data_IF_972018937754
#
_entry.id   IF_972018937754
#
_cell.length_a   1.000
_cell.length_b   1.000
_cell.length_c   1.000
_cell.angle_alpha   90.00
_cell.angle_beta   90.00
_cell.angle_gamma   90.00
#
_symmetry.space_group_name_H-M   'P 1'
#
loop_
_entity.id
_entity.type
_entity.pdbx_description
1 polymer ?
#
# COMPACT_ATOMS: atom_id res chain seq x y z
N UNK A 1 -27.08 -18.86 -14.63
CA UNK A 1 -26.88 -20.28 -14.42
C UNK A 1 -28.63 -20.37 -14.82
N UNK A 2 -28.93 -21.32 -15.13
CA UNK A 2 -30.29 -22.13 -15.20
C UNK A 2 -31.43 -22.37 -14.21
N UNK A 3 -32.34 -21.56 -14.41
CA UNK A 3 -33.34 -21.65 -13.32
C UNK A 3 -34.22 -23.04 -13.26
N UNK A 4 -34.02 -23.58 -14.04
CA UNK A 4 -34.80 -25.25 -14.19
C UNK A 4 -34.41 -25.98 -13.09
N UNK A 5 -35.14 -26.98 -12.66
CA UNK A 5 -35.08 -27.82 -11.57
C UNK A 5 -34.77 -27.39 -10.27
N UNK A 6 -34.04 -27.31 -9.61
CA UNK A 6 -33.18 -27.02 -7.73
C UNK A 6 -33.25 -25.59 -7.69
N UNK A 7 -32.50 -24.41 -8.84
CA UNK A 7 -32.62 -23.53 -8.95
C UNK A 7 -31.05 -22.94 -8.64
N UNK A 8 -30.87 -21.70 -8.01
CA UNK A 8 -29.53 -21.06 -7.82
C UNK A 8 -29.13 -21.86 -6.13
N UNK A 9 -28.10 -22.25 -6.13
CA UNK A 9 -27.75 -22.61 -4.35
C UNK A 9 -28.16 -21.12 -3.65
N UNK A 10 -28.46 -21.51 -1.97
CA UNK A 10 -28.52 -20.24 -0.90
C UNK A 10 -27.05 -19.53 -0.92
N UNK A 11 -26.25 -20.69 -0.97
CA UNK A 11 -25.02 -19.95 -0.41
C UNK A 11 -24.33 -19.23 -1.77
N UNK A 12 -24.70 -19.18 -3.12
CA UNK A 12 -24.64 -18.64 -4.57
C UNK A 12 -23.18 -17.42 -4.04
N UNK A 13 -24.54 -16.13 -3.92
CA UNK A 13 -24.17 -14.98 -3.64
C UNK A 13 -22.59 -14.54 -2.47
N UNK A 14 -22.82 -15.66 -1.69
CA UNK A 14 -21.82 -15.57 -0.52
C UNK A 14 -21.03 -16.03 -1.40
N UNK A 15 -20.79 -17.14 -2.13
CA UNK A 15 -19.17 -17.41 -3.32
C UNK A 15 -19.03 -16.18 -3.63
N UNK A 16 -19.85 -15.85 -4.48
CA UNK A 16 -19.16 -15.45 -5.63
C UNK A 16 -18.84 -13.80 -5.05
N UNK A 17 -19.13 -13.19 -3.99
CA UNK A 17 -18.26 -12.31 -3.27
C UNK A 17 -16.73 -12.43 -2.87
N UNK A 18 -16.59 -13.60 -2.49
CA UNK A 18 -15.06 -14.14 -2.17
C UNK A 18 -14.10 -14.30 -3.47
N UNK A 19 -14.99 -15.02 -4.46
CA UNK A 19 -14.57 -15.02 -5.71
C UNK A 19 -14.10 -13.35 -6.24
N UNK A 20 -15.05 -12.39 -6.40
CA UNK A 20 -14.63 -11.11 -6.69
C UNK A 20 -13.79 -10.92 -6.10
N UNK A 21 -13.86 -10.78 -4.93
CA UNK A 21 -12.90 -10.30 -3.71
C UNK A 21 -11.11 -10.52 -4.15
N UNK A 22 -10.82 -11.82 -4.80
CA UNK A 22 -9.56 -12.42 -5.40
C UNK A 22 -9.00 -11.36 -6.77
N UNK A 23 -10.94 -11.38 -7.63
CA UNK A 23 -10.28 -10.75 -9.38
C UNK A 23 -10.14 -9.47 -8.80
N UNK A 24 -10.25 -8.67 -7.86
CA UNK A 24 -9.66 -7.13 -7.47
C UNK A 24 -8.42 -7.12 -7.55
N UNK A 25 -7.76 -7.87 -6.83
CA UNK A 25 -6.64 -7.40 -6.91
C UNK A 25 -5.68 -7.20 -8.03
N UNK A 26 -5.04 -5.97 -8.00
CA UNK A 26 -4.54 -5.14 -8.98
C UNK A 26 -2.90 -5.38 -9.29
N UNK A 27 -2.85 -6.77 -9.83
CA UNK A 27 -1.37 -7.06 -10.11
C UNK A 27 -0.41 -6.00 -10.80
N UNK A 28 -0.84 -5.07 -11.77
CA UNK A 28 -0.03 -4.44 -12.49
C UNK A 28 0.22 -3.55 -11.45
N UNK A 29 -0.39 -2.45 -10.05
CA UNK A 29 0.29 -2.00 -9.33
C UNK A 29 1.22 -2.80 -8.68
N UNK A 30 1.33 -4.37 -7.71
CA UNK A 30 2.09 -5.09 -7.24
C UNK A 30 3.86 -5.07 -8.42
N UNK A 31 3.30 -5.00 -9.77
CA UNK A 31 4.10 -5.01 -10.33
C UNK A 31 5.47 -4.02 -10.97
N UNK A 32 4.44 -2.80 -11.01
CA UNK A 32 4.63 -1.26 -10.77
C UNK A 32 5.62 -1.06 -9.71
N UNK A 33 5.28 -1.41 -8.63
CA UNK A 33 6.33 -1.43 -7.46
C UNK A 33 7.38 -1.81 -7.03
N UNK A 34 7.24 -2.95 -7.77
CA UNK A 34 8.93 -3.65 -8.20
C UNK A 34 9.45 -3.17 -8.50
N UNK A 35 8.60 -2.60 -9.93
CA UNK A 35 10.19 -2.15 -11.35
C UNK A 35 10.87 -0.67 -10.50
N UNK A 36 9.65 0.20 -9.34
CA UNK A 36 10.43 1.40 -8.64
C UNK A 36 11.17 0.67 -7.48
N UNK A 37 10.81 -0.35 -6.70
CA UNK A 37 12.29 -0.87 -5.98
C UNK A 37 13.36 -1.54 -6.53
N UNK A 38 13.65 -2.09 -7.88
CA UNK A 38 14.59 -1.89 -8.62
C UNK A 38 15.39 -1.15 -9.23
N UNK A 39 14.67 0.50 -9.43
CA UNK A 39 15.50 1.47 -9.91
C UNK A 39 15.60 1.98 -8.67
N UNK A 40 14.95 2.08 -7.57
CA UNK A 40 15.82 2.55 -6.47
C UNK A 40 17.03 1.31 -5.57
N UNK A 41 17.32 0.53 -5.89
CA UNK A 41 18.04 -0.03 -5.58
C UNK A 41 19.32 -0.12 -6.63
N UNK A 42 19.39 0.10 -7.56
CA UNK A 42 20.26 0.50 -9.16
C UNK A 42 21.04 1.93 -8.66
N UNK A 43 19.96 2.94 -8.23
CA UNK A 43 20.36 4.61 -8.27
C UNK A 43 21.43 4.07 -6.35
N UNK A 44 20.81 3.23 -5.63
CA UNK A 44 21.80 3.06 -4.43
C UNK A 44 23.11 2.82 -4.84
N UNK A 45 23.37 1.59 -6.09
CA UNK A 45 25.06 1.16 -6.01
C UNK A 45 25.25 2.27 -7.32
N UNK A 46 24.65 2.62 -8.12
CA UNK A 46 25.24 3.95 -8.86
C UNK A 46 25.61 5.27 -7.72
N UNK A 47 25.09 5.76 -6.51
CA UNK A 47 25.83 6.56 -6.00
C UNK A 47 27.08 5.79 -4.75
N UNK A 48 26.80 4.54 -4.82
CA UNK A 48 28.17 3.83 -4.11
C UNK A 48 29.07 3.60 -5.02
N UNK A 49 29.23 3.65 -6.22
CA UNK A 49 30.08 3.39 -7.08
C UNK A 49 30.89 4.54 -7.39
N UNK A 50 29.66 6.28 -7.47
CA UNK A 50 30.28 7.48 -7.73
C UNK A 50 31.18 7.78 -6.44
N UNK A 51 30.70 7.45 -5.03
CA UNK A 51 31.11 7.80 -3.79
C UNK A 51 33.04 6.76 -3.81
N UNK A 52 32.75 5.85 -4.21
CA UNK A 52 34.28 5.02 -4.68
C UNK A 52 35.00 5.37 -5.26
N UNK A 53 34.72 6.07 -6.64
CA UNK A 53 35.31 6.61 -7.71
C UNK A 53 35.90 8.12 -6.73
N UNK A 54 35.14 8.67 -6.13
CA UNK A 54 35.83 10.07 -5.83
C UNK A 54 36.67 9.60 -4.48
N UNK A 55 36.57 9.43 -3.98
CA UNK A 55 37.38 8.35 -2.58
C UNK A 55 38.83 7.71 -3.36
N UNK A 56 38.63 7.05 -3.92
CA UNK A 56 39.82 6.32 -5.02
C UNK A 56 40.71 7.50 -5.64
N UNK A 57 40.25 8.34 -6.10
CA UNK A 57 40.92 9.70 -6.30
C UNK A 57 41.51 10.50 -5.75
N UNK A 58 41.09 10.48 -4.49
CA UNK A 58 42.04 11.00 -3.24
C UNK A 58 43.02 10.16 -2.51
N UNK A 59 43.62 9.08 -2.83
CA UNK A 59 43.99 7.86 -2.24
C UNK A 59 45.52 7.59 -2.75
N UNK A 60 46.51 6.98 -1.99
CA UNK A 60 48.00 6.52 -2.11
C UNK A 60 49.19 7.70 -1.92
N UNK A 61 48.56 8.78 -3.02
CA UNK A 61 49.54 9.87 -3.44
C UNK A 61 49.09 11.18 -2.98
N UNK A 62 47.50 11.24 -2.82
CA UNK A 62 47.18 12.82 -2.84
C UNK A 62 47.25 13.68 -0.95
N UNK A 63 46.53 12.64 -0.56
CA UNK A 63 46.42 12.15 0.61
C UNK A 63 46.80 11.16 1.80
N UNK A 64 47.69 11.10 2.68
CA UNK A 64 48.30 9.64 3.35
C UNK A 64 48.47 10.18 4.74
N UNK A 65 48.50 9.26 5.57
CA UNK A 65 48.78 9.31 6.82
C UNK A 65 47.17 8.89 8.23
N UNK A 66 47.44 8.68 9.31
CA UNK A 66 46.55 8.21 10.80
C UNK A 66 45.12 8.89 10.09
N UNK A 67 45.30 10.11 10.02
CA UNK A 67 43.63 10.60 9.65
C UNK A 67 43.06 10.16 8.22
N UNK A 68 43.84 10.09 7.20
CA UNK A 68 43.40 9.65 5.82
C UNK A 68 42.97 8.43 5.86
N UNK A 69 44.18 7.64 6.77
CA UNK A 69 42.83 6.19 6.83
C UNK A 69 41.71 6.34 8.02
N UNK A 70 41.68 7.05 8.56
CA UNK A 70 40.27 7.31 9.38
C UNK A 70 39.51 7.03 8.32
N UNK A 71 39.42 8.44 7.36
CA UNK A 71 38.87 8.98 6.26
C UNK A 71 38.41 7.85 5.72
N UNK A 72 39.10 7.39 5.17
CA UNK A 72 39.20 5.73 4.01
C UNK A 72 38.78 4.69 4.75
N UNK A 73 38.46 4.87 6.32
CA UNK A 73 37.95 3.45 6.84
C UNK A 73 36.69 3.68 6.96
N UNK A 74 36.30 5.02 6.95
CA UNK A 74 34.73 5.47 7.13
C UNK A 74 34.06 5.43 5.71
N UNK A 75 34.53 5.74 5.07
CA UNK A 75 33.96 5.67 3.39
C UNK A 75 33.65 4.38 3.31
N UNK A 76 34.56 3.63 3.07
CA UNK A 76 34.37 1.91 2.76
C UNK A 76 32.91 1.35 3.74
N UNK A 77 32.82 1.63 4.67
CA UNK A 77 31.55 1.81 5.82
C UNK A 77 30.52 2.27 5.10
N UNK A 78 30.35 3.23 4.92
CA UNK A 78 29.34 3.80 4.35
C UNK A 78 29.16 2.95 3.33
N UNK A 79 29.37 2.75 2.09
CA UNK A 79 29.57 2.38 0.80
C UNK A 79 29.23 0.82 1.26
N UNK A 80 29.62 -0.14 2.19
CA UNK A 80 29.40 -1.49 2.90
C UNK A 80 27.91 -1.13 3.22
N UNK A 81 27.46 -0.45 4.04
CA UNK A 81 26.29 -0.25 4.15
C UNK A 81 25.31 -0.18 2.95
N UNK A 82 25.56 0.86 1.98
CA UNK A 82 24.96 1.09 0.82
C UNK A 82 24.68 0.20 0.05
N UNK A 83 25.36 -1.14 -0.67
CA UNK A 83 25.54 -2.61 -0.63
C UNK A 83 24.42 -2.88 -0.06
N UNK A 84 24.33 -2.67 1.30
CA UNK A 84 23.28 -3.92 2.06
C UNK A 84 21.93 -3.36 1.44
N UNK A 85 21.88 -1.74 1.79
CA UNK A 85 20.47 -0.93 1.15
C UNK A 85 20.10 -1.61 -0.87
N UNK A 86 21.21 -1.49 -1.19
CA UNK A 86 20.85 -2.26 -2.69
C UNK A 86 20.51 -3.43 -2.84
N UNK A 87 20.99 -4.18 -2.27
CA UNK A 87 20.98 -5.81 -1.94
C UNK A 87 19.28 -5.85 -1.31
N UNK A 88 19.03 -5.44 -0.21
CA UNK A 88 18.08 -5.49 0.54
C UNK A 88 16.51 -4.86 -0.51
N UNK A 89 16.65 -3.81 -1.40
CA UNK A 89 15.82 -3.13 -2.35
C UNK A 89 15.47 -3.98 -3.42
N UNK A 90 16.70 -5.24 -4.05
CA UNK A 90 16.81 -5.54 -5.26
C UNK A 90 16.11 -7.16 -4.68
N UNK A 91 16.16 -7.62 -3.33
CA UNK A 91 15.53 -8.55 -2.69
C UNK A 91 13.89 -7.67 -2.60
N UNK A 92 13.27 -7.17 -1.74
CA UNK A 92 12.17 -6.57 -1.81
C UNK A 92 11.72 -6.39 -3.45
N UNK A 93 12.47 -6.16 -4.24
CA UNK A 93 11.44 -6.03 -5.70
C UNK A 93 11.78 -7.07 -6.34
N UNK A 94 12.06 -8.50 -6.05
CA UNK A 94 11.91 -9.71 -6.44
C UNK A 94 11.24 -10.04 -6.13
N UNK A 95 10.43 -9.81 -4.56
CA UNK A 95 9.54 -11.03 -3.64
C UNK A 95 8.34 -10.57 -4.21
N UNK A 96 8.24 -8.82 -4.67
CA UNK A 96 6.92 -8.58 -5.10
C UNK A 96 6.75 -9.32 -6.36
N UNK A 97 7.35 -9.33 -7.25
CA UNK A 97 7.05 -10.04 -8.74
C UNK A 97 6.86 -11.22 -8.47
N UNK A 98 7.44 -12.10 -7.32
CA UNK A 98 7.09 -13.95 -6.88
C UNK A 98 5.59 -13.37 -6.20
N UNK A 99 5.56 -12.99 -5.44
CA UNK A 99 3.91 -12.11 -5.19
C UNK A 99 2.80 -12.21 -6.24
N UNK A 100 3.41 -11.10 -7.18
CA UNK A 100 2.25 -10.80 -8.09
C UNK A 100 2.14 -12.43 -9.11
N UNK A 101 3.35 -13.02 -9.42
CA UNK A 101 2.85 -14.65 -10.40
C UNK A 101 2.01 -15.64 -8.63
N UNK A 102 2.35 -15.41 -8.21
CA UNK A 102 1.81 -15.96 -7.21
C UNK A 102 -0.21 -15.81 -6.85
N UNK A 103 0.13 -14.46 -6.68
CA UNK A 103 -1.67 -14.08 -7.03
C UNK A 103 -2.51 -14.25 -8.19
N UNK A 104 -1.64 -14.15 -9.17
CA UNK A 104 -2.08 -14.17 -10.72
C UNK A 104 -2.28 -15.68 -10.75
N UNK A 105 -1.37 -16.61 -10.31
CA UNK A 105 -2.18 -18.06 -10.18
C UNK A 105 -3.61 -18.67 -9.35
N UNK A 106 -3.32 -17.89 -8.55
CA UNK A 106 -4.23 -17.47 -7.22
C UNK A 106 -5.67 -17.26 -8.17
N UNK A 107 -6.10 -16.20 -8.57
CA UNK A 107 -6.83 -15.54 -9.53
C UNK A 107 -7.46 -16.75 -10.96
N UNK A 108 -6.48 -17.03 -11.15
CA UNK A 108 -6.35 -18.37 -12.16
C UNK A 108 -7.23 -19.55 -11.70
N UNK A 109 -6.74 -20.14 -10.30
CA UNK A 109 -7.34 -21.01 -10.01
C UNK A 109 -8.85 -21.05 -9.19
N UNK A 110 -8.98 -19.87 -8.66
CA UNK A 110 -10.25 -19.33 -8.35
C UNK A 110 -11.62 -19.07 -9.60
N UNK A 111 -11.49 -18.52 -10.63
CA UNK A 111 -11.47 -18.70 -11.96
C UNK A 111 -12.35 -19.62 -12.11
N UNK A 112 -11.28 -20.54 -12.21
CA UNK A 112 -11.58 -22.28 -12.58
C UNK A 112 -11.96 -22.91 -11.92
N UNK A 113 -12.25 -22.81 -10.44
CA UNK A 113 -12.83 -23.51 -9.44
C UNK A 113 -14.50 -23.05 -9.77
N UNK A 114 -14.96 -21.85 -9.87
CA UNK A 114 -16.17 -20.69 -10.12
C UNK A 114 -16.78 -21.62 -11.46
N UNK A 115 -16.28 -21.57 -12.47
CA UNK A 115 -16.38 -22.17 -13.69
C UNK A 115 -16.74 -23.46 -13.51
N UNK A 116 -16.30 -24.53 -12.77
CA UNK A 116 -16.38 -25.93 -12.63
C UNK A 116 -17.64 -26.02 -11.76
N UNK A 117 -17.63 -24.81 -10.94
CA UNK A 117 -18.79 -24.77 -9.73
C UNK A 117 -20.17 -24.62 -10.68
N UNK A 118 -19.88 -23.56 -10.98
CA UNK A 118 -21.52 -23.02 -12.19
C UNK A 118 -21.72 -24.34 -13.30
N UNK A 119 -20.51 -25.15 -14.17
CA UNK A 119 -21.05 -26.17 -14.57
C UNK A 119 -21.61 -27.36 -13.82
N UNK A 120 -21.47 -27.42 -12.74
CA UNK A 120 -21.44 -28.68 -11.76
C UNK A 120 -23.03 -28.52 -11.38
N UNK A 121 -23.48 -27.51 -10.99
CA UNK A 121 -24.83 -27.01 -10.61
C UNK A 121 -25.53 -26.92 -11.71
N UNK A 122 -25.46 -26.63 -12.95
CA UNK A 122 -25.74 -26.08 -14.32
C UNK A 122 -26.64 -27.51 -14.89
N UNK A 123 -25.52 -28.41 -14.67
CA UNK A 123 -25.47 -30.15 -14.84
C UNK A 123 -26.30 -30.80 -14.16
N UNK A 124 -26.94 -30.67 -12.73
CA UNK A 124 -27.34 -31.61 -11.74
C UNK A 124 -29.30 -30.94 -11.37
N UNK A 125 -28.95 -29.39 -11.83
CA UNK A 125 -29.92 -28.93 -12.24
C UNK A 125 -30.57 -29.15 -13.31
N UNK A 126 -30.20 -29.73 -14.80
CA UNK A 126 -30.72 -30.19 -16.03
C UNK A 126 -31.14 -31.81 -15.29
N UNK A 127 -30.42 -32.39 -14.94
CA UNK A 127 -30.51 -33.99 -14.43
C UNK A 127 -32.21 -34.05 -13.30
N UNK A 128 -31.95 -32.88 -12.64
CA UNK A 128 -33.07 -32.66 -11.77
C UNK A 128 -34.64 -32.26 -12.28
N UNK A 129 -34.27 -31.40 -13.46
CA UNK A 129 -35.55 -31.02 -14.17
C UNK A 129 -36.26 -32.35 -14.59
N UNK A 130 -35.20 -33.28 -15.56
CA UNK A 130 -35.95 -34.06 -16.36
C UNK A 130 -36.31 -35.41 -15.40
N UNK A 131 -35.98 -35.84 -14.18
CA UNK A 131 -35.96 -36.40 -13.61
C UNK A 131 -37.54 -36.72 -12.51
N UNK A 132 -37.78 -34.78 -12.36
CA UNK A 132 -39.11 -34.25 -11.79
C UNK A 132 -40.01 -34.61 -12.70
N UNK A 133 -39.59 -33.86 -14.30
CA UNK A 133 -40.84 -34.09 -15.11
C UNK A 133 -41.27 -35.66 -15.53
N UNK A 134 -40.15 -36.46 -15.41
CA UNK A 134 -40.41 -37.70 -15.66
C UNK A 134 -41.44 -38.53 -14.53
N UNK A 135 -41.40 -38.11 -13.15
CA UNK A 135 -41.83 -38.33 -12.20
C UNK A 135 -43.42 -37.61 -12.08
N UNK A 136 -43.30 -36.47 -12.88
CA UNK A 136 -44.63 -35.81 -12.53
C UNK A 136 -45.44 -36.91 -14.09
N UNK A 137 -44.91 -36.99 -14.94
CA UNK A 137 -45.41 -38.02 -15.95
C UNK A 137 -46.21 -39.24 -15.40
N UNK A 138 -44.70 -39.53 -14.48
CA UNK A 138 -45.37 -40.68 -13.82
C UNK A 138 -46.33 -40.97 -12.79
N UNK A 139 -46.99 -40.27 -12.18
CA UNK A 139 -47.53 -39.46 -11.07
C UNK A 139 -49.00 -39.64 -11.43
N UNK A 140 -49.19 -39.04 -12.80
CA UNK A 140 -50.31 -38.65 -13.21
C UNK A 140 -50.93 -39.92 -14.17
N UNK A 141 -49.91 -40.74 -14.23
CA UNK A 141 -50.46 -42.17 -15.20
C UNK A 141 -50.92 -43.15 -14.17
N UNK A 142 -50.24 -43.05 -12.85
CA UNK A 142 -50.86 -44.24 -11.96
C UNK A 142 -51.87 -43.41 -10.96
N UNK A 143 -52.27 -42.14 -11.11
CA UNK A 143 -53.12 -41.68 -10.30
C UNK A 143 -54.88 -41.96 -11.54
N UNK A 144 -54.12 -42.32 -12.79
CA UNK A 144 -55.07 -42.59 -13.53
C UNK A 144 -55.75 -44.04 -13.57
N UNK A 145 -54.82 -44.80 -13.32
CA UNK A 145 -54.37 -46.05 -13.44
C UNK A 145 -54.84 -47.07 -11.95
N UNK A 146 -54.94 -45.90 -11.30
CA UNK A 146 -55.31 -46.56 -9.55
C UNK A 146 -54.08 -47.37 -8.81
N UNK A 147 -52.93 -46.98 -9.23
CA UNK A 147 -51.97 -47.45 -8.35
C UNK A 147 -50.86 -46.66 -7.73
N UNK A 148 -50.13 -46.39 -6.63
CA UNK A 148 -49.38 -46.01 -6.12
C UNK A 148 -48.75 -45.17 -7.06
N UNK A 149 -48.08 -44.00 -6.51
CA UNK A 149 -47.52 -42.78 -6.90
C UNK A 149 -46.29 -43.58 -7.10
N UNK A 150 -45.27 -42.59 -8.11
CA UNK A 150 -44.17 -43.25 -8.48
C UNK A 150 -42.65 -42.90 -6.66
N UNK A 151 -42.03 -43.48 -6.96
CA UNK A 151 -40.94 -43.61 -5.98
C UNK A 151 -39.66 -43.33 -5.91
N UNK A 152 -38.93 -42.60 -6.02
CA UNK A 152 -39.26 -41.25 -5.34
C UNK A 152 -40.34 -40.06 -6.43
N UNK A 153 -40.60 -39.39 -5.47
CA UNK A 153 -41.65 -38.00 -6.05
C UNK A 153 -40.74 -37.25 -6.48
N UNK A 154 -41.60 -36.55 -7.47
CA UNK A 154 -40.87 -35.10 -8.08
C UNK A 154 -40.44 -33.94 -6.75
N UNK A 155 -41.25 -34.27 -5.18
CA UNK A 155 -40.81 -33.60 -4.50
C UNK A 155 -39.30 -33.90 -3.81
N UNK A 156 -39.76 -35.29 -3.40
CA UNK A 156 -38.16 -35.58 -3.03
C UNK A 156 -37.38 -35.70 -4.22
N UNK A 157 -37.24 -35.85 -5.34
CA UNK A 157 -36.06 -35.67 -6.16
C UNK A 157 -35.75 -34.14 -6.02
N UNK A 158 -36.54 -33.16 -6.17
CA UNK A 158 -36.21 -31.31 -5.69
C UNK A 158 -35.32 -31.41 -4.83
N UNK A 159 -35.83 -32.04 -3.58
CA UNK A 159 -34.97 -31.86 -2.38
C UNK A 159 -33.51 -32.96 -2.19
N UNK A 160 -33.46 -33.74 -2.85
CA UNK A 160 -32.22 -34.08 -3.04
C UNK A 160 -31.42 -33.09 -4.17
N UNK A 161 -32.18 -32.90 -5.31
CA UNK A 161 -31.34 -31.93 -5.79
C UNK A 161 -30.57 -30.80 -5.31
N UNK A 162 -31.70 -30.32 -4.57
CA UNK A 162 -31.12 -28.93 -3.87
C UNK A 162 -29.94 -29.31 -2.99
N UNK A 163 -30.10 -30.21 -2.21
CA UNK A 163 -28.69 -31.27 -0.87
C UNK A 163 -27.86 -31.49 -2.25
N UNK A 164 -27.74 -31.59 -3.10
CA UNK A 164 -26.47 -32.03 -4.11
C UNK A 164 -25.73 -30.78 -4.49
N UNK A 165 -26.45 -30.00 -4.64
CA UNK A 165 -26.32 -28.18 -5.27
C UNK A 165 -25.18 -27.69 -3.84
N UNK A 166 -26.03 -27.68 -2.88
CA UNK A 166 -25.62 -27.38 -1.70
C UNK A 166 -24.25 -27.46 -1.09
N UNK A 167 -24.16 -29.20 -1.19
CA UNK A 167 -22.49 -29.85 -1.38
C UNK A 167 -21.94 -29.24 -1.89
N UNK A 168 -22.22 -29.43 -3.25
CA UNK A 168 -21.38 -29.15 -4.49
C UNK A 168 -20.84 -27.70 -4.13
N UNK A 169 -21.40 -26.97 -3.85
CA UNK A 169 -20.90 -25.49 -3.50
C UNK A 169 -20.12 -24.93 -2.41
N UNK A 170 -20.93 -26.11 -1.30
CA UNK A 170 -20.11 -25.62 -0.10
C UNK A 170 -18.48 -26.27 -0.38
N UNK A 171 -18.51 -27.34 -1.57
CA UNK A 171 -16.96 -28.36 -1.64
C UNK A 171 -16.04 -26.79 -2.33
N UNK A 172 -16.89 -26.40 -3.02
CA UNK A 172 -15.98 -24.93 -3.46
C UNK A 172 -15.58 -24.09 -2.93
N UNK A 173 -16.63 -23.49 -2.06
CA UNK A 173 -16.24 -22.50 -1.18
C UNK A 173 -15.42 -23.07 0.07
N UNK A 174 -15.17 -24.42 -0.08
CA UNK A 174 -13.84 -24.48 1.02
C UNK A 174 -12.26 -24.43 -0.11
N UNK A 175 -12.76 -24.76 -1.21
CA UNK A 175 -11.74 -24.32 -2.12
C UNK A 175 -11.16 -23.13 -2.22
N UNK A 176 -12.02 -22.43 -2.53
CA UNK A 176 -11.69 -20.59 -2.52
C UNK A 176 -11.20 -20.12 -1.45
N UNK A 177 -11.77 -20.44 0.01
CA UNK A 177 -11.14 -20.11 1.02
C UNK A 177 -9.97 -20.55 1.38
N UNK A 178 -9.64 -21.97 0.91
CA UNK A 178 -8.15 -22.37 1.11
C UNK A 178 -6.98 -21.41 -0.01
N UNK A 179 -7.23 -20.79 -1.25
CA UNK A 179 -6.80 -19.88 -1.86
C UNK A 179 -6.50 -18.60 -1.04
N UNK A 180 -7.68 -17.94 -0.56
CA UNK A 180 -7.81 -17.09 0.04
C UNK A 180 -6.02 -16.76 1.15
N UNK A 181 -6.38 -18.01 1.86
CA UNK A 181 -5.33 -17.82 2.73
C UNK A 181 -3.59 -18.61 2.09
N UNK A 182 -3.33 -19.09 1.12
CA UNK A 182 -2.70 -19.19 0.39
C UNK A 182 -1.98 -17.55 -0.32
N UNK A 183 -3.12 -16.70 -0.60
CA UNK A 183 -2.71 -15.09 -0.56
C UNK A 183 -2.38 -14.51 0.03
N UNK A 184 -3.30 -14.71 1.57
CA UNK A 184 -2.88 -13.79 2.68
C UNK A 184 -1.42 -14.58 3.25
N UNK A 185 -1.49 -15.50 3.12
CA UNK A 185 0.25 -16.19 3.44
C UNK A 185 1.21 -15.87 2.67
N UNK A 186 1.24 -15.34 1.29
CA UNK A 186 2.18 -14.58 0.28
C UNK A 186 2.29 -13.28 0.58
N UNK A 187 1.03 -12.23 1.13
CA UNK A 187 1.35 -11.42 1.25
C UNK A 187 1.35 -11.39 2.80
N UNK A 188 1.70 -11.69 3.65
CA UNK A 188 2.19 -11.71 4.91
C UNK A 188 3.93 -11.70 4.68
N UNK A 189 4.25 -12.44 4.07
CA UNK A 189 5.65 -13.03 4.01
C UNK A 189 6.39 -11.68 2.92
N UNK A 190 5.71 -11.06 2.38
CA UNK A 190 6.16 -10.13 1.47
C UNK A 190 6.25 -9.05 2.52
N UNK A 191 5.05 -8.40 3.48
CA UNK A 191 5.25 -7.42 4.20
C UNK A 191 5.97 -7.74 5.43
N UNK A 192 6.35 -8.83 5.79
CA UNK A 192 7.64 -9.62 6.68
C UNK A 192 9.23 -9.10 5.83
N UNK A 193 9.42 -9.54 4.93
CA UNK A 193 10.64 -9.07 3.80
C UNK A 193 10.83 -7.11 4.17
N UNK A 194 9.29 -6.28 3.73
CA UNK A 194 9.80 -5.38 3.29
C UNK A 194 9.87 -4.42 5.43
N UNK A 195 9.81 -5.18 6.20
CA UNK A 195 9.80 -4.80 7.42
C UNK A 195 10.88 -4.77 8.14
N UNK A 196 12.05 -6.08 7.67
CA UNK A 196 12.87 -6.21 7.90
C UNK A 196 14.28 -5.12 8.06
N UNK A 197 14.94 -4.93 9.00
CA UNK A 197 15.77 -3.91 9.36
C UNK A 197 16.87 -4.07 8.59
N UNK A 198 17.74 -3.57 7.82
CA UNK A 198 18.77 -3.75 7.04
C UNK A 198 20.13 -3.98 8.12
N UNK A 199 20.82 -5.30 8.36
CA UNK A 199 21.85 -5.48 9.57
C UNK A 199 22.93 -4.81 8.72
N UNK A 200 23.44 -3.84 9.27
CA UNK A 200 24.69 -3.11 8.93
C UNK A 200 24.63 -2.03 7.70
N UNK A 201 23.07 -1.30 7.90
CA UNK A 201 22.94 -0.78 6.80
C UNK A 201 23.44 0.98 8.00
N UNK A 202 22.94 1.92 7.36
CA UNK A 202 23.73 3.28 7.43
C UNK A 202 23.29 3.55 8.83
N UNK A 203 22.53 3.11 9.59
CA UNK A 203 22.35 3.58 11.43
C UNK A 203 23.19 2.64 11.94
N UNK A 204 24.10 2.00 11.43
CA UNK A 204 25.19 1.36 12.11
C UNK A 204 26.49 1.38 11.66
N UNK A 205 26.80 2.32 10.96
CA UNK A 205 27.93 3.11 10.50
C UNK A 205 28.53 3.70 11.73
N UNK A 206 29.83 3.55 11.92
CA UNK A 206 30.16 4.03 13.02
C UNK A 206 31.04 6.10 12.83
N UNK A 207 30.91 6.60 13.63
CA UNK A 207 31.29 8.07 13.25
C UNK A 207 33.09 8.25 13.63
N UNK A 208 33.99 8.81 12.57
CA UNK A 208 34.78 8.57 12.98
C UNK A 208 35.20 9.85 13.90
N UNK A 209 35.89 8.88 15.02
CA UNK A 209 36.21 9.69 16.42
C UNK A 209 36.81 11.13 16.62
N UNK A 210 36.25 12.06 16.25
CA UNK A 210 36.33 13.39 17.43
C UNK A 210 35.51 14.78 16.90
N UNK A 211 34.93 14.71 17.21
CA UNK A 211 33.51 15.65 17.20
C UNK A 211 32.45 15.09 18.10
N UNK A 212 32.14 15.84 19.06
CA UNK A 212 30.66 16.10 19.76
C UNK A 212 29.47 16.34 19.58
N UNK A 213 29.51 15.82 18.02
CA UNK A 213 28.10 16.32 17.56
C UNK A 213 27.73 15.07 16.29
N UNK A 214 26.84 14.85 16.55
CA UNK A 214 26.33 13.89 15.20
C UNK A 214 26.15 15.11 14.24
N UNK A 215 26.14 14.73 13.04
CA UNK A 215 26.06 15.60 11.86
C UNK A 215 24.20 15.74 12.10
N UNK A 216 24.39 17.15 11.57
CA UNK A 216 22.83 17.42 11.80
C UNK A 216 22.70 17.51 10.41
N UNK A 217 21.44 16.64 9.68
CA UNK A 217 21.24 17.39 8.20
C UNK A 217 21.45 18.46 7.78
N UNK A 218 22.60 18.52 7.06
CA UNK A 218 22.70 19.44 6.49
C UNK A 218 22.02 19.50 4.90
N UNK A 219 20.78 20.16 4.76
CA UNK A 219 19.81 20.52 4.10
C UNK A 219 20.71 19.98 2.32
N UNK A 220 20.34 19.42 1.79
CA UNK A 220 21.77 19.35 0.23
C UNK A 220 22.13 19.94 -0.11
N UNK A 221 23.20 19.66 -1.01
CA UNK A 221 24.65 19.93 -1.73
C UNK A 221 23.62 21.45 -2.45
N UNK A 222 24.05 22.41 -2.72
CA UNK A 222 23.11 23.45 -3.97
C UNK A 222 23.97 23.14 -4.82
N UNK A 223 23.38 22.71 -6.09
CA UNK A 223 24.42 22.99 -7.23
C UNK A 223 24.48 24.40 -7.44
N UNK A 224 25.69 24.51 -6.86
CA UNK A 224 25.96 26.13 -7.36
C UNK A 224 26.72 26.11 -9.29
N UNK A 225 25.78 26.69 -9.82
CA UNK A 225 25.78 26.81 -11.43
C UNK A 225 26.52 27.83 -11.46
N UNK A 226 28.23 28.12 -11.01
CA UNK A 226 28.01 29.38 -12.10
C UNK A 226 28.41 28.83 -13.40
N UNK A 227 27.75 30.29 -13.87
CA UNK A 227 28.13 30.77 -15.02
C UNK A 227 29.32 30.34 -16.11
N UNK A 228 28.86 30.06 -17.41
CA UNK A 228 29.25 30.70 -18.76
C UNK A 228 27.87 30.15 -19.84
N UNK A 229 27.45 30.32 -20.74
CA UNK A 229 27.91 31.64 -21.31
C UNK A 229 27.99 31.57 -23.23
N UNK A 230 26.57 31.59 -23.13
CA UNK A 230 26.37 31.45 -25.04
C UNK A 230 24.76 30.88 -25.14
N UNK A 231 24.42 32.14 -26.07
CA UNK A 231 23.03 32.49 -26.80
C UNK A 231 22.40 31.10 -27.95
N UNK A 232 21.04 31.37 -28.42
CA UNK A 232 20.34 32.26 -28.04
C UNK A 232 19.18 31.92 -29.24
N UNK A 233 18.37 32.69 -28.80
CA UNK A 233 16.82 32.53 -29.91
C UNK A 233 15.75 31.38 -29.61
N UNK A 234 14.63 32.27 -29.59
CA UNK A 234 13.19 32.11 -30.20
C UNK A 234 12.10 30.59 -30.43
N UNK A 235 11.14 31.19 -29.55
CA UNK A 235 9.92 31.49 -30.59
C UNK A 235 8.86 30.31 -30.28
N UNK A 236 7.82 30.53 -29.22
CA UNK A 236 6.24 30.33 -29.31
C UNK A 236 6.32 28.76 -29.60
N UNK A 237 4.88 28.11 -28.92
CA UNK A 237 3.49 29.50 -27.97
C UNK A 237 2.55 28.20 -27.90
N UNK A 238 1.86 28.47 -27.47
CA UNK A 238 0.27 27.97 -27.30
C UNK A 238 -0.14 26.93 -26.65
N UNK A 239 -1.15 27.17 -25.66
CA UNK A 239 -1.93 26.11 -25.01
C UNK A 239 -2.30 25.62 -23.64
N UNK A 240 -3.30 26.15 -23.40
CA UNK A 240 -3.70 26.65 -21.66
C UNK A 240 -4.94 25.64 -21.62
N UNK A 241 -4.78 25.37 -20.26
CA UNK A 241 -6.21 24.37 -19.76
C UNK A 241 -5.84 24.79 -18.26
N UNK A 242 -7.14 25.44 -17.71
CA UNK A 242 -7.48 26.21 -16.06
C UNK A 242 -7.26 24.91 -15.36
N UNK A 243 -6.21 25.19 -14.51
CA UNK A 243 -6.61 24.45 -12.94
C UNK A 243 -7.06 25.45 -11.73
N UNK A 244 -7.56 25.14 -11.13
CA UNK A 244 -7.90 26.07 -10.16
C UNK A 244 -6.84 25.93 -9.59
N UNK A 245 -6.87 27.02 -8.82
CA UNK A 245 -5.41 27.56 -8.04
C UNK A 245 -5.06 26.76 -6.66
N UNK A 246 -4.01 26.22 -6.86
CA UNK A 246 -3.22 25.24 -5.68
C UNK A 246 -3.24 25.58 -4.13
N UNK A 247 -3.75 26.56 -3.74
CA UNK A 247 -3.88 27.09 -2.90
C UNK A 247 -2.38 28.14 -2.55
N UNK A 248 -1.90 29.20 -1.62
CA UNK A 248 -0.80 29.15 -1.29
C UNK A 248 0.33 28.73 -1.38
N UNK A 249 0.15 27.61 -0.84
CA UNK A 249 1.99 26.91 -1.05
C UNK A 249 2.23 26.64 -2.26
N UNK A 250 1.20 26.49 -3.04
CA UNK A 250 1.76 25.87 -4.53
C UNK A 250 1.09 24.45 -4.76
N UNK A 251 2.08 23.99 -5.82
CA UNK A 251 2.05 22.59 -6.21
C UNK A 251 3.18 21.76 -5.40
N UNK A 252 3.15 20.78 -5.29
CA UNK A 252 3.83 19.79 -4.83
C UNK A 252 5.60 19.60 -5.35
N UNK A 253 6.68 19.23 -5.01
CA UNK A 253 7.77 19.66 -5.35
C UNK A 253 7.50 18.26 -6.13
N UNK A 254 8.91 18.35 -7.35
CA UNK A 254 9.10 17.55 -8.43
C UNK A 254 9.90 16.22 -7.87
N UNK A 255 10.35 16.47 -6.44
CA UNK A 255 10.63 14.90 -6.13
C UNK A 255 10.31 14.70 -4.05
N UNK A 256 9.62 13.80 -3.33
CA UNK A 256 9.62 13.51 -2.70
C UNK A 256 11.06 13.63 -1.40
N UNK A 257 11.01 14.20 -0.65
CA UNK A 257 11.92 14.82 0.97
C UNK A 257 12.67 13.60 1.10
N UNK A 258 14.05 13.54 1.09
CA UNK A 258 14.48 11.80 1.43
C UNK A 258 14.24 11.37 3.27
N UNK A 259 14.31 10.48 3.47
CA UNK A 259 13.54 9.38 4.49
C UNK A 259 12.74 8.71 4.23
N UNK A 260 12.51 8.35 5.36
CA UNK A 260 10.83 7.24 5.90
C UNK A 260 10.40 7.71 6.51
N UNK A 261 8.89 7.38 6.40
CA UNK A 261 7.67 7.76 7.25
C UNK A 261 8.15 7.38 8.93
N UNK A 262 8.84 6.92 9.15
CA UNK A 262 8.76 6.43 10.63
C UNK A 262 9.78 6.99 10.79
N UNK A 263 11.05 7.49 10.10
CA UNK A 263 11.78 8.60 10.51
C UNK A 263 11.35 10.29 10.57
N UNK A 264 10.35 10.33 9.85
CA UNK A 264 10.02 11.21 10.00
C UNK A 264 9.11 11.58 11.01
N UNK A 265 7.95 11.09 11.30
CA UNK A 265 7.46 10.42 12.81
C UNK A 265 8.26 10.69 13.97
N UNK A 266 9.09 10.51 14.03
CA UNK A 266 10.29 10.47 15.10
C UNK A 266 10.56 11.33 15.09
N UNK A 267 11.34 12.12 13.96
CA UNK A 267 11.83 13.76 14.34
C UNK A 267 10.64 14.54 14.32
N UNK A 268 9.19 14.69 13.85
CA UNK A 268 8.33 15.27 14.16
C UNK A 268 8.05 15.42 15.84
N UNK A 269 7.87 14.44 16.36
CA UNK A 269 7.76 13.82 17.67
C UNK A 269 9.20 14.13 18.50
N UNK A 270 10.82 14.67 18.31
CA UNK A 270 11.16 15.48 18.60
C UNK A 270 10.55 16.43 19.09
N UNK A 271 10.46 17.01 18.10
CA UNK A 271 10.03 18.81 17.50
C UNK A 271 8.42 19.09 18.54
N UNK A 272 7.88 18.05 18.74
CA UNK A 272 6.57 18.25 19.64
C UNK A 272 6.93 18.40 21.06
N UNK A 273 7.62 17.38 21.35
CA UNK A 273 8.09 17.39 22.26
C UNK A 273 8.94 18.52 23.32
N UNK A 274 9.80 18.88 22.18
CA UNK A 274 10.42 19.89 22.66
C UNK A 274 9.89 21.63 22.57
N UNK A 275 8.59 21.52 21.76
CA UNK A 275 7.52 22.64 21.95
C UNK A 275 6.40 22.51 23.10
N UNK A 276 6.84 21.10 24.00
CA UNK A 276 5.91 21.05 25.36
C UNK A 276 4.40 19.95 24.40
N UNK A 277 4.61 19.91 23.74
CA UNK A 277 3.02 18.86 23.04
C UNK A 277 3.73 17.56 24.05
N UNK A 278 2.46 17.21 24.75
CA UNK A 278 2.50 15.79 25.68
C UNK A 278 2.88 14.34 24.61
N UNK A 279 3.74 14.53 23.36
CA UNK A 279 3.60 13.16 22.42
C UNK A 279 4.76 12.56 23.11
N UNK A 280 4.19 10.93 23.38
CA UNK A 280 5.21 10.20 23.09
C UNK A 280 5.11 9.17 22.27
N UNK A 281 6.34 7.86 22.35
CA UNK A 281 6.31 6.81 21.69
C UNK A 281 5.35 5.85 21.57
N UNK A 282 4.08 5.95 22.14
CA UNK A 282 3.06 5.02 22.03
C UNK A 282 1.58 5.84 21.28
N UNK A 283 2.31 6.95 20.74
CA UNK A 283 1.66 7.79 20.11
C UNK A 283 2.14 7.41 18.20
N UNK A 284 3.21 7.12 17.96
CA UNK A 284 3.93 6.78 16.78
C UNK A 284 3.08 5.55 15.93
N UNK A 285 2.16 4.80 16.80
CA UNK A 285 1.39 3.96 16.12
C UNK A 285 -0.01 4.42 15.72
N UNK A 286 -0.45 5.94 16.39
CA UNK A 286 -1.35 5.91 16.01
C UNK A 286 -1.20 7.22 14.73
N UNK A 287 -0.01 8.13 14.98
CA UNK A 287 0.47 8.88 13.70
C UNK A 287 1.08 8.42 11.89
N UNK A 288 1.27 7.05 12.48
CA UNK A 288 1.62 6.35 11.39
C UNK A 288 0.13 5.79 10.70
N UNK A 289 -1.14 5.21 11.57
CA UNK A 289 -2.04 4.91 10.81
C UNK A 289 -2.71 6.18 10.12
N UNK A 290 -3.01 6.69 10.73
CA UNK A 290 -3.24 8.34 10.41
C UNK A 290 -2.98 8.07 8.59
N UNK A 291 -1.68 8.58 8.80
CA UNK A 291 -0.67 8.87 7.49
C UNK A 291 -0.81 8.08 6.33
N UNK A 292 -1.00 6.73 7.09
CA UNK A 292 -1.52 5.65 6.15
C UNK A 292 -2.76 5.57 5.29
N UNK A 293 -3.48 6.79 6.31
CA UNK A 293 -4.76 6.58 5.41
C UNK A 293 -5.37 7.56 4.97
N UNK A 294 -4.55 8.39 5.04
CA UNK A 294 -4.43 9.83 4.54
C UNK A 294 -3.44 10.20 3.03
N UNK A 295 -2.90 9.98 3.26
CA UNK A 295 -1.75 10.02 2.41
C UNK A 295 -1.08 8.22 1.78
N UNK A 296 -1.41 7.44 2.20
CA UNK A 296 -0.53 6.30 1.64
C UNK A 296 0.94 6.25 2.39
N UNK A 297 1.72 7.75 2.89
CA UNK A 297 2.82 7.43 3.55
C UNK A 297 3.51 8.71 2.46
N UNK A 298 2.22 8.77 1.39
CA UNK A 298 3.41 9.78 -0.05
C UNK A 298 3.20 11.47 0.72
N UNK A 299 4.49 12.23 1.31
CA UNK A 299 4.60 13.53 1.48
C UNK A 299 4.01 14.62 0.46
N UNK A 300 4.09 14.20 -1.09
CA UNK A 300 3.65 15.05 -2.13
C UNK A 300 2.05 14.68 -2.70
N UNK A 301 1.37 14.05 -1.63
CA UNK A 301 -0.11 14.03 -2.03
C UNK A 301 -0.89 15.22 -1.80
N UNK A 302 -2.47 15.21 -2.74
CA UNK A 302 -3.03 16.10 -2.70
C UNK A 302 -4.36 15.37 -2.85
N UNK A 303 -5.47 15.78 -2.07
CA UNK A 303 -6.57 15.72 -2.25
C UNK A 303 -7.19 17.01 -3.36
N UNK A 304 -8.01 16.62 -4.69
CA UNK A 304 -8.28 17.53 -5.17
C UNK A 304 -9.89 17.15 -5.62
N UNK A 305 -10.50 16.91 -5.00
CA UNK A 305 -11.72 15.87 -4.91
C UNK A 305 -12.80 16.01 -3.97
N UNK A 306 -12.74 16.65 -2.87
CA UNK A 306 -13.17 17.21 -1.71
C UNK A 306 -13.59 18.57 -2.04
N UNK A 307 -14.53 18.81 -0.53
CA UNK A 307 -15.58 20.29 -0.79
C UNK A 307 -14.40 21.03 -0.44
N UNK A 308 -12.95 21.15 0.19
CA UNK A 308 -12.28 21.98 0.32
C UNK A 308 -10.96 21.84 -1.08
N UNK A 309 -10.60 21.10 -1.54
CA UNK A 309 -10.41 21.17 -2.84
C UNK A 309 -11.27 22.11 -4.13
N UNK A 310 -12.68 22.00 -4.19
CA UNK A 310 -14.09 22.85 -4.73
C UNK A 310 -13.78 23.76 -4.36
N UNK A 311 -13.64 24.19 -2.75
CA UNK A 311 -13.25 25.96 -2.24
C UNK A 311 -11.79 26.62 -2.35
N UNK A 312 -11.19 25.72 -3.27
CA UNK A 312 -9.34 26.20 -3.73
C UNK A 312 -8.46 25.91 -2.37
N UNK A 313 -8.91 25.07 -1.56
CA UNK A 313 -8.05 24.65 -0.33
C UNK A 313 -7.97 23.22 -0.60
N UNK A 314 -7.05 22.52 -1.25
CA UNK A 314 -6.92 21.12 -0.98
C UNK A 314 -6.04 20.54 0.29
N UNK A 315 -6.03 20.01 0.62
CA UNK A 315 -5.50 19.24 1.42
C UNK A 315 -4.42 18.20 1.03
N UNK A 316 -3.42 18.45 1.77
CA UNK A 316 -1.64 18.36 1.49
C UNK A 316 -1.21 17.54 2.48
N UNK A 317 0.04 17.04 1.74
CA UNK A 317 0.94 16.27 2.72
C UNK A 317 0.41 14.99 3.59
N UNK A 318 1.69 14.37 4.61
CA UNK A 318 1.01 13.16 4.91
C UNK A 318 0.28 12.79 5.44
N UNK A 319 -0.44 14.22 6.20
CA UNK A 319 -1.51 14.85 7.49
C UNK A 319 -3.06 14.85 6.67
N UNK A 320 -2.42 15.30 5.41
CA UNK A 320 -3.70 16.24 4.80
C UNK A 320 -3.98 17.62 5.33
N UNK A 321 -3.02 18.52 5.62
CA UNK A 321 -3.92 19.67 6.49
C UNK A 321 -3.75 20.60 5.12
N UNK A 322 -5.20 21.27 5.23
CA UNK A 322 -5.30 22.61 4.12
C UNK A 322 -4.20 23.36 4.59
N UNK A 323 -3.94 24.29 3.88
CA UNK A 323 -2.73 25.68 4.15
C UNK A 323 -3.08 26.83 5.16
N UNK A 324 -4.46 26.76 5.20
CA UNK A 324 -4.97 27.48 6.97
C UNK A 324 -4.39 26.50 8.21
N UNK A 325 -5.21 25.57 7.90
CA UNK A 325 -4.71 24.57 9.15
C UNK A 325 -3.22 23.84 9.44
N UNK A 326 -2.34 23.93 8.39
CA UNK A 326 -1.01 24.27 8.60
C UNK A 326 -0.30 25.33 9.37
N UNK A 327 -0.71 26.69 8.51
CA UNK A 327 0.22 28.00 8.91
C UNK A 327 -0.55 28.22 10.73
N UNK A 328 -2.04 27.70 10.66
CA UNK A 328 -2.45 27.90 12.06
C UNK A 328 -1.35 27.12 13.08
N UNK A 329 -1.09 25.72 12.93
CA UNK A 329 -0.27 24.94 13.42
C UNK A 329 1.34 24.00 13.38
N UNK A 330 1.88 25.07 12.79
CA UNK A 330 3.21 24.82 12.40
C UNK A 330 3.94 25.43 13.67
N UNK A 331 5.04 25.00 13.75
CA UNK A 331 5.86 25.64 14.86
C UNK A 331 7.11 26.48 13.80
N UNK A 332 7.39 27.54 14.56
CA UNK A 332 8.40 28.20 14.12
C UNK A 332 9.54 27.83 13.18
N UNK A 333 9.63 28.16 12.29
CA UNK A 333 10.84 27.58 11.47
C UNK A 333 10.50 26.16 10.66
N UNK A 334 9.06 25.84 10.57
CA UNK A 334 8.44 24.44 10.16
C UNK A 334 7.18 25.20 9.29
N UNK A 335 8.16 25.80 8.32
CA UNK A 335 7.22 26.47 6.97
C UNK A 335 7.25 25.55 5.74
N UNK A 336 7.08 24.60 5.35
CA UNK A 336 6.95 23.60 4.53
C UNK A 336 5.94 22.80 4.50
N UNK A 337 4.86 23.08 4.08
CA UNK A 337 3.57 21.60 3.95
C UNK A 337 3.63 20.95 3.12
N UNK A 338 4.85 20.69 2.38
CA UNK A 338 5.46 19.39 1.52
C UNK A 338 6.28 18.27 2.47
N UNK A 339 7.02 19.72 3.30
CA UNK A 339 7.99 19.12 4.00
C UNK A 339 7.31 17.70 5.19
N UNK A 340 7.79 16.47 4.97
CA UNK A 340 6.66 15.43 5.99
C UNK A 340 7.03 15.85 7.25
N UNK A 341 7.90 16.56 8.43
CA UNK A 341 8.25 16.52 9.53
C UNK A 341 7.38 17.62 10.02
N UNK A 342 7.40 18.41 9.07
CA UNK A 342 6.40 19.70 8.82
C UNK A 342 4.85 19.61 9.25
N UNK A 343 4.53 18.84 8.28
CA UNK A 343 3.05 18.29 7.80
C UNK A 343 2.76 17.16 9.12
N UNK A 344 3.73 16.86 9.68
CA UNK A 344 3.02 15.88 10.82
C UNK A 344 2.93 16.72 12.02
N UNK A 345 4.35 17.62 11.96
CA UNK A 345 3.90 18.78 13.13
C UNK A 345 2.44 19.51 13.47
N UNK A 346 2.29 19.55 11.85
CA UNK A 346 0.96 20.57 12.44
C UNK A 346 -0.17 19.99 12.13
N UNK A 347 -0.42 18.72 11.81
CA UNK A 347 -1.19 17.78 11.84
C UNK A 347 -1.71 16.98 13.25
N UNK A 348 -0.39 16.89 13.92
CA UNK A 348 -0.48 16.51 15.92
C UNK A 348 -0.88 17.71 16.26
N UNK A 349 -0.39 18.71 16.14
CA UNK A 349 -0.63 19.76 16.80
C UNK A 349 -2.39 19.97 16.65
N UNK A 350 -2.69 19.96 15.42
CA UNK A 350 -4.25 20.21 15.30
C UNK A 350 -5.10 19.12 15.43
N UNK A 351 -4.51 17.81 15.59
CA UNK A 351 -5.32 17.19 16.69
C UNK A 351 -5.12 17.32 17.83
N UNK A 352 -4.49 17.68 18.54
CA UNK A 352 -3.96 18.03 20.02
C UNK A 352 -5.24 19.48 19.96
N UNK A 353 -5.57 20.30 19.07
CA UNK A 353 -6.51 21.42 19.23
C UNK A 353 -7.64 21.01 19.45
N UNK A 354 -7.88 20.37 18.57
CA UNK A 354 -9.46 20.45 18.03
C UNK A 354 -10.16 18.79 18.90
N UNK A 355 -9.49 17.66 18.87
CA UNK A 355 -10.06 16.96 20.04
C UNK A 355 -9.15 16.31 20.95
N UNK A 356 -8.51 17.44 21.63
CA UNK A 356 -7.52 17.10 23.15
C UNK A 356 -6.46 15.94 23.01
N UNK A 357 -6.21 15.30 21.58
CA UNK A 357 -5.13 14.65 21.69
C UNK A 357 -5.64 13.37 20.58
N UNK A 358 -4.50 13.14 19.93
CA UNK A 358 -4.52 12.09 18.98
C UNK A 358 -5.72 10.72 18.89
N UNK A 359 -5.91 9.81 20.42
CA UNK A 359 -7.13 8.80 20.79
C UNK A 359 -8.38 9.56 20.34
N UNK A 360 -8.51 10.29 20.24
CA UNK A 360 -9.83 11.49 20.02
C UNK A 360 -10.20 11.60 18.57
N UNK A 361 -9.17 11.96 17.82
CA UNK A 361 -9.24 11.33 16.49
C UNK A 361 -10.22 10.65 15.86
N UNK A 362 -11.08 10.85 15.24
CA UNK A 362 -12.22 10.36 14.83
C UNK A 362 -11.81 8.92 14.01
N UNK A 363 -10.58 9.04 12.90
CA UNK A 363 -10.13 7.81 12.78
C UNK A 363 -9.70 7.01 13.70
N UNK A 364 -8.96 6.77 14.97
CA UNK A 364 -8.09 6.17 15.26
C UNK A 364 -9.31 5.93 16.62
N UNK A 365 -10.11 6.66 16.96
CA UNK A 365 -11.38 6.17 17.61
C UNK A 365 -12.19 5.44 17.65
N UNK A 366 -12.46 5.15 15.95
CA UNK A 366 -13.70 4.24 15.36
C UNK A 366 -12.40 2.74 15.09
N UNK A 367 -11.22 2.91 14.95
CA UNK A 367 -10.59 1.70 14.99
C UNK A 367 -10.59 1.04 16.15
N UNK A 368 -9.91 2.38 17.20
CA UNK A 368 -10.03 1.53 19.00
C UNK A 368 -11.06 0.45 19.18
N UNK A 369 -12.60 0.82 17.96
CA UNK A 369 -13.60 0.17 18.49
C UNK A 369 -13.80 -1.08 17.47
N UNK A 370 -13.36 -1.12 16.89
CA UNK A 370 -13.52 -2.34 15.63
C UNK A 370 -13.76 -1.93 13.94
N UNK A 371 -14.27 -0.16 14.29
CA UNK A 371 -14.88 0.32 13.15
C UNK A 371 -13.52 0.60 11.91
N UNK A 372 -14.27 1.06 10.67
CA UNK A 372 -13.61 1.56 9.35
C UNK A 372 -12.75 2.92 9.82
N UNK A 373 -11.86 3.15 9.35
CA UNK A 373 -10.99 4.61 9.64
C UNK A 373 -11.86 5.46 9.36
N UNK A 374 -12.01 7.02 9.74
CA UNK A 374 -12.64 8.04 9.24
C UNK A 374 -11.71 9.49 8.73
N UNK A 375 -11.62 10.09 8.17
CA UNK A 375 -10.61 11.15 7.82
C UNK A 375 -11.28 11.94 8.57
N UNK A 376 -10.98 13.52 8.56
CA UNK A 376 -11.58 13.99 9.70
C UNK A 376 -12.67 14.82 9.79
#
# INVERSE_FOLDING_TARGET
MNPGGAGTPDNWDAFMKKVDQVEKVDLEKISAAATQFREAGKNAGDHNASLKNSTDALNGSVWGGPAADQFFQYVRQVRDAGTKVQTHLEDVAKDLDDLAKSLDQIKKNVGDKQLAAEKAVNERNATAETQINNALAAAKKAHDEGKPGPSPSAEEILATAKTDIHNITAGFDGDVTGLQTQADTAIKASQQLMSQQIEGGYDQVPLPSSSAAAPKSTGGIHSNGASHGGGGGGGGGGGGGGGGGLGPSGGPPSSPPPGNVQQWIQEAMKALQAAGIPVTDADIPKIWAIIQHESGGNPNAINNWDSNAAAGHPSKGLMQCIDSTFNAHKLPGHDNIYDPVDNIIAGVRYSFDRYGGLDNVPGIKAMAHGGAYRGY
#
